data_IF_265802121292
#
_entry.id   IF_265802121292
#
_cell.length_a   1.000
_cell.length_b   1.000
_cell.length_c   1.000
_cell.angle_alpha   90.00
_cell.angle_beta   90.00
_cell.angle_gamma   90.00
#
_symmetry.space_group_name_H-M   'P 1'
#
loop_
_entity.id
_entity.type
_entity.pdbx_description
1 polymer ?
#
# COMPACT_ATOMS: atom_id res chain seq x y z
N UNK A 1 -18.94 25.43 -26.18
CA UNK A 1 -19.86 26.02 -25.62
C UNK A 1 -21.00 26.78 -25.91
N UNK A 2 -22.13 26.42 -26.17
CA UNK A 2 -23.68 27.07 -26.38
C UNK A 2 -24.04 27.61 -26.16
N UNK A 3 -24.71 28.88 -26.82
CA UNK A 3 -25.59 29.94 -25.87
C UNK A 3 -26.82 29.42 -24.42
N UNK A 4 -27.72 28.16 -25.54
CA UNK A 4 -28.21 27.71 -24.93
C UNK A 4 -27.85 27.22 -23.38
N UNK A 5 -26.95 26.40 -23.43
CA UNK A 5 -26.00 25.96 -21.92
C UNK A 5 -26.15 26.96 -21.03
N UNK A 6 -25.48 28.18 -21.54
CA UNK A 6 -24.64 28.94 -20.17
C UNK A 6 -26.03 29.92 -20.11
N UNK A 7 -26.96 29.66 -20.45
CA UNK A 7 -28.09 30.65 -20.59
C UNK A 7 -29.42 29.56 -19.66
N UNK A 8 -29.07 28.20 -19.50
CA UNK A 8 -29.84 27.38 -18.61
C UNK A 8 -29.42 27.33 -17.13
N UNK A 9 -28.25 27.20 -17.76
CA UNK A 9 -27.40 27.38 -15.89
C UNK A 9 -27.25 28.42 -15.45
N UNK A 10 -27.80 29.98 -15.65
CA UNK A 10 -27.42 30.73 -15.17
C UNK A 10 -29.60 31.04 -15.00
N UNK A 11 -29.87 30.72 -15.60
CA UNK A 11 -31.63 30.89 -15.09
C UNK A 11 -31.84 30.20 -13.95
N UNK A 12 -31.17 28.48 -13.58
CA UNK A 12 -31.24 27.86 -12.86
C UNK A 12 -30.81 27.98 -11.58
N UNK A 13 -29.49 28.93 -11.62
CA UNK A 13 -28.75 29.73 -10.61
C UNK A 13 -29.71 30.76 -10.02
N UNK A 14 -30.40 31.26 -11.08
CA UNK A 14 -30.99 32.47 -10.41
C UNK A 14 -32.20 31.72 -9.52
N UNK A 15 -32.91 30.73 -9.98
CA UNK A 15 -34.29 30.10 -9.31
C UNK A 15 -34.16 29.78 -7.99
N UNK A 16 -32.78 28.90 -8.04
CA UNK A 16 -32.36 28.77 -6.58
C UNK A 16 -31.89 30.07 -5.63
N UNK A 17 -30.97 30.70 -6.62
CA UNK A 17 -30.85 32.08 -5.67
C UNK A 17 -32.54 32.47 -4.83
N UNK A 18 -33.28 32.76 -5.97
CA UNK A 18 -34.72 33.31 -5.46
C UNK A 18 -35.33 32.35 -4.31
N UNK A 19 -34.96 31.21 -4.68
CA UNK A 19 -35.60 30.10 -3.35
C UNK A 19 -35.23 30.18 -1.79
N UNK A 20 -33.85 30.26 -2.08
CA UNK A 20 -33.15 30.74 -1.29
C UNK A 20 -33.01 31.56 -0.34
N UNK A 21 -33.65 32.58 -0.62
CA UNK A 21 -33.76 34.20 -0.56
C UNK A 21 -32.45 35.15 -0.38
N UNK A 22 -31.51 34.46 -1.64
CA UNK A 22 -29.99 35.06 -1.48
C UNK A 22 -28.93 34.22 -0.28
N UNK A 23 -29.76 33.19 0.46
CA UNK A 23 -28.69 32.30 1.26
C UNK A 23 -27.60 31.53 0.88
N UNK A 24 -27.64 31.33 -0.42
CA UNK A 24 -26.43 30.67 -1.00
C UNK A 24 -25.61 31.54 -0.86
N UNK A 25 -24.70 31.75 0.35
CA UNK A 25 -23.76 32.15 0.21
C UNK A 25 -22.40 31.10 0.23
N UNK A 26 -21.42 31.03 -0.88
CA UNK A 26 -20.41 30.51 -1.21
C UNK A 26 -19.74 31.33 -0.34
N UNK A 27 -19.31 31.32 0.62
CA UNK A 27 -18.47 31.82 1.74
C UNK A 27 -17.29 31.54 0.71
N UNK A 28 -16.71 32.30 -0.01
CA UNK A 28 -15.11 31.36 -0.26
C UNK A 28 -14.15 31.64 0.19
N UNK A 29 -13.98 30.66 0.84
CA UNK A 29 -12.98 30.22 1.65
C UNK A 29 -11.29 30.43 1.11
N UNK A 30 -10.47 31.49 1.64
CA UNK A 30 -9.04 31.65 0.90
C UNK A 30 -9.11 33.12 0.44
N UNK A 31 -7.50 33.35 -0.09
CA UNK A 31 -7.54 34.62 -0.61
C UNK A 31 -7.76 34.80 -2.08
N UNK A 32 -8.30 36.07 -1.95
CA UNK A 32 -8.49 36.52 -3.53
C UNK A 32 -7.19 36.33 -4.28
N UNK A 33 -7.08 35.75 -4.70
CA UNK A 33 -5.73 36.05 -5.98
C UNK A 33 -5.79 36.29 -7.54
N UNK A 34 -7.24 36.27 -7.64
CA UNK A 34 -7.45 36.83 -9.24
C UNK A 34 -8.28 37.99 -8.67
N UNK A 35 -8.11 38.91 -8.50
CA UNK A 35 -9.44 40.13 -8.50
C UNK A 35 -10.48 40.19 -9.61
N UNK A 36 -10.01 40.34 -10.75
CA UNK A 36 -10.25 40.37 -12.07
C UNK A 36 -11.62 39.62 -11.96
N UNK A 37 -11.34 38.31 -11.70
CA UNK A 37 -12.46 37.11 -11.97
C UNK A 37 -12.86 36.52 -10.81
N UNK A 38 -12.58 37.40 -9.50
CA UNK A 38 -13.08 36.76 -7.78
C UNK A 38 -12.63 35.48 -7.87
N UNK A 39 -11.41 34.84 -8.69
CA UNK A 39 -10.87 33.53 -8.03
C UNK A 39 -10.11 33.69 -6.89
N UNK A 40 -10.33 32.68 -5.71
CA UNK A 40 -9.36 32.43 -4.73
C UNK A 40 -8.36 31.57 -5.22
N UNK A 41 -7.31 31.46 -4.09
CA UNK A 41 -5.97 30.66 -4.15
C UNK A 41 -6.84 28.83 -3.48
N UNK A 42 -7.99 28.69 -3.38
CA UNK A 42 -7.96 27.19 -2.51
C UNK A 42 -9.00 26.95 -4.17
N UNK A 43 -9.58 27.82 -4.62
CA UNK A 43 -10.49 27.52 -6.06
C UNK A 43 -9.51 26.93 -7.37
N UNK A 44 -8.17 27.77 -6.86
CA UNK A 44 -7.25 27.21 -7.96
C UNK A 44 -6.68 26.26 -7.39
N UNK A 45 -6.13 25.99 -6.58
CA UNK A 45 -5.73 24.71 -5.76
C UNK A 45 -6.41 23.61 -6.08
N UNK A 46 -8.05 23.64 -5.77
CA UNK A 46 -8.54 22.49 -6.29
C UNK A 46 -8.68 22.01 -7.61
N UNK A 47 -8.66 23.23 -8.46
CA UNK A 47 -8.55 22.79 -10.37
C UNK A 47 -7.35 22.66 -10.79
N UNK A 48 -6.33 23.02 -10.00
CA UNK A 48 -4.94 22.41 -10.12
C UNK A 48 -4.97 20.56 -9.85
N UNK A 49 -5.16 20.56 -8.61
CA UNK A 49 -5.24 18.71 -8.05
C UNK A 49 -6.26 17.75 -8.86
N UNK A 50 -7.63 18.14 -9.02
CA UNK A 50 -8.23 17.23 -10.00
C UNK A 50 -8.35 17.08 -11.28
N UNK A 51 -7.40 17.83 -12.19
CA UNK A 51 -7.30 18.20 -13.88
C UNK A 51 -5.45 18.20 -14.11
N UNK A 52 -4.91 18.04 -13.04
CA UNK A 52 -3.29 17.86 -12.85
C UNK A 52 -2.74 19.36 -13.91
N UNK A 53 -3.15 20.05 -13.51
CA UNK A 53 -3.10 21.58 -14.91
C UNK A 53 -1.30 21.91 -14.01
N UNK A 54 -0.21 21.96 -15.17
CA UNK A 54 0.73 22.26 -14.91
C UNK A 54 1.36 23.65 -15.15
N UNK A 55 0.63 24.64 -16.07
CA UNK A 55 0.61 25.56 -17.18
C UNK A 55 0.07 26.67 -16.43
N UNK A 56 -0.04 28.13 -16.41
CA UNK A 56 -0.45 29.09 -15.97
C UNK A 56 -1.81 29.45 -17.21
N UNK A 57 -1.49 28.80 -18.29
CA UNK A 57 -2.57 28.78 -19.53
C UNK A 57 -3.43 27.84 -19.34
N UNK A 58 -3.14 26.91 -18.61
CA UNK A 58 -4.21 25.52 -19.01
C UNK A 58 -5.28 25.99 -16.88
N UNK A 59 -4.54 26.86 -16.35
CA UNK A 59 -5.16 27.34 -15.27
C UNK A 59 -6.43 28.41 -15.60
N UNK A 60 -5.48 28.96 -16.58
CA UNK A 60 -6.49 30.06 -17.04
C UNK A 60 -8.31 29.58 -17.88
N UNK A 61 -7.72 28.59 -18.68
CA UNK A 61 -8.71 27.92 -19.95
C UNK A 61 -9.37 27.14 -18.87
N UNK A 62 -9.14 27.06 -17.46
CA UNK A 62 -10.40 26.06 -16.24
C UNK A 62 -10.86 27.27 -15.44
N UNK A 63 -10.34 28.23 -14.76
CA UNK A 63 -10.70 29.19 -13.80
C UNK A 63 -10.88 30.76 -14.23
N UNK A 64 -10.38 30.68 -15.75
CA UNK A 64 -10.49 31.94 -16.38
C UNK A 64 -9.41 32.90 -15.44
N UNK A 65 -8.68 32.74 -14.13
CA UNK A 65 -8.30 33.66 -13.67
C UNK A 65 -6.31 33.60 -14.56
N UNK A 66 -5.82 35.15 -14.84
CA UNK A 66 -4.60 35.52 -15.46
C UNK A 66 -5.11 35.30 -17.32
N UNK A 67 -6.28 35.18 -17.38
CA UNK A 67 -6.57 35.38 -19.00
C UNK A 67 -6.19 37.18 -19.14
N UNK A 68 -6.93 38.15 -18.16
CA UNK A 68 -7.67 39.23 -18.60
C UNK A 68 -6.34 40.43 -18.04
N UNK A 69 -6.33 40.90 -17.00
CA UNK A 69 -5.53 41.88 -16.58
C UNK A 69 -4.34 41.03 -16.63
N UNK A 70 -3.82 40.20 -16.31
CA UNK A 70 -2.14 39.37 -16.23
C UNK A 70 -1.63 39.33 -14.77
N UNK A 71 -2.36 40.58 -14.09
CA UNK A 71 -1.52 40.98 -12.36
C UNK A 71 -1.06 39.45 -11.58
N UNK A 72 -2.19 38.35 -12.23
CA UNK A 72 -2.19 37.35 -10.86
C UNK A 72 -1.34 35.84 -11.28
N UNK A 73 -0.96 36.24 -12.58
CA UNK A 73 -0.22 35.37 -13.12
C UNK A 73 0.95 35.02 -12.28
N UNK A 74 1.87 35.45 -12.03
CA UNK A 74 2.99 35.08 -10.58
C UNK A 74 2.50 34.64 -9.36
N UNK A 75 1.27 35.10 -9.01
CA UNK A 75 1.25 33.83 -7.79
C UNK A 75 0.46 32.77 -8.72
N UNK A 76 -0.19 32.67 -9.52
CA UNK A 76 -0.48 31.18 -10.02
C UNK A 76 0.50 30.18 -10.11
N UNK A 77 1.37 31.21 -10.64
CA UNK A 77 2.93 29.94 -10.59
C UNK A 77 3.55 29.47 -9.63
N UNK A 78 3.26 30.23 -8.57
CA UNK A 78 3.92 30.10 -7.54
C UNK A 78 2.87 28.26 -6.96
N UNK A 79 1.43 28.57 -7.00
CA UNK A 79 0.72 27.84 -6.40
C UNK A 79 0.87 26.43 -7.21
N UNK A 80 0.84 26.72 -8.49
CA UNK A 80 1.15 25.64 -9.37
C UNK A 80 2.63 24.88 -8.67
N UNK A 81 3.60 25.39 -8.72
CA UNK A 81 5.27 25.13 -8.23
C UNK A 81 5.09 24.19 -6.50
N UNK A 82 4.04 25.15 -6.05
CA UNK A 82 3.94 24.43 -4.84
C UNK A 82 3.41 22.99 -4.50
N UNK A 83 2.12 22.75 -5.35
CA UNK A 83 1.75 21.83 -5.53
C UNK A 83 2.19 20.79 -6.78
N UNK A 84 3.06 21.47 -7.23
CA UNK A 84 3.82 20.02 -8.00
C UNK A 84 4.90 19.47 -7.06
N UNK A 85 5.69 20.26 -6.09
CA UNK A 85 6.43 20.16 -5.04
C UNK A 85 6.16 19.10 -4.13
N UNK A 86 4.63 19.58 -3.55
CA UNK A 86 3.96 18.42 -2.93
C UNK A 86 3.88 16.84 -3.44
N UNK A 87 3.19 17.47 -4.61
CA UNK A 87 3.35 15.95 -5.38
C UNK A 87 4.80 15.07 -5.26
N UNK A 88 5.50 15.80 -5.66
CA UNK A 88 6.92 15.67 -5.77
C UNK A 88 7.97 15.13 -4.58
N UNK A 89 7.22 15.52 -3.51
CA UNK A 89 7.36 14.73 -2.42
C UNK A 89 6.37 13.66 -1.83
N UNK A 90 5.21 14.00 -2.27
CA UNK A 90 4.54 12.28 -1.87
C UNK A 90 4.76 11.30 -2.38
N UNK A 91 5.86 11.12 -3.36
CA UNK A 91 6.99 9.63 -3.93
C UNK A 91 7.89 9.37 -3.07
N UNK A 92 8.53 10.45 -2.22
CA UNK A 92 9.40 10.42 -1.40
C UNK A 92 9.20 10.13 -0.14
N UNK A 93 7.94 10.47 0.49
CA UNK A 93 7.80 10.06 1.93
C UNK A 93 6.44 8.59 1.71
N UNK A 94 6.37 7.95 0.45
CA UNK A 94 6.29 6.69 0.11
C UNK A 94 7.46 5.54 0.15
N UNK A 95 8.47 5.73 0.92
CA UNK A 95 9.50 5.18 1.07
C UNK A 95 8.43 4.46 2.24
N UNK A 96 8.54 3.48 2.38
CA UNK A 96 7.93 2.39 3.58
C UNK A 96 8.90 2.52 4.50
N UNK A 97 8.92 2.83 6.26
CA UNK A 97 9.84 2.98 6.85
C UNK A 97 10.36 1.61 7.11
N UNK A 98 11.50 1.75 6.23
CA UNK A 98 12.38 0.59 6.57
C UNK A 98 12.76 0.72 7.85
N UNK A 99 12.52 0.04 9.22
CA UNK A 99 12.70 0.31 10.68
C UNK A 99 11.92 -0.27 11.37
N UNK A 100 10.79 -1.51 10.93
CA UNK A 100 9.92 -2.04 11.63
C UNK A 100 10.61 -3.70 11.20
N UNK A 101 11.30 -4.15 12.12
CA UNK A 101 11.24 -5.71 11.91
C UNK A 101 10.07 -6.10 11.68
N UNK A 102 10.10 -6.83 10.43
CA UNK A 102 8.64 -7.89 9.87
C UNK A 102 7.52 -7.66 11.35
N UNK A 103 6.68 -7.51 10.77
CA UNK A 103 5.28 -8.23 11.49
C UNK A 103 5.18 -9.73 11.49
N UNK A 104 4.91 -10.42 12.51
CA UNK A 104 5.27 -11.75 12.63
C UNK A 104 4.28 -12.49 11.80
N UNK A 105 3.25 -11.60 11.06
CA UNK A 105 2.32 -12.64 9.93
C UNK A 105 3.16 -12.18 8.86
N UNK A 106 3.95 -11.45 8.86
CA UNK A 106 4.78 -10.98 7.42
C UNK A 106 5.53 -11.85 7.48
N UNK A 107 7.16 -11.98 9.08
CA UNK A 107 7.80 -13.16 8.66
C UNK A 107 7.44 -14.34 8.74
N UNK A 108 5.84 -14.75 9.25
CA UNK A 108 5.46 -16.37 8.99
C UNK A 108 4.97 -16.83 7.15
N UNK A 109 4.35 -15.78 6.69
CA UNK A 109 3.85 -15.91 5.10
C UNK A 109 5.64 -15.74 4.37
N UNK A 110 6.71 -15.20 4.97
CA UNK A 110 7.86 -15.75 3.98
C UNK A 110 8.55 -16.82 4.10
N UNK A 111 8.16 -17.24 5.56
CA UNK A 111 9.12 -18.68 5.87
C UNK A 111 7.92 -19.47 5.03
N UNK A 112 6.79 -19.77 5.36
CA UNK A 112 6.15 -20.80 4.43
C UNK A 112 6.35 -20.39 3.26
N UNK A 113 6.48 -19.38 2.23
CA UNK A 113 6.95 -19.41 0.87
C UNK A 113 8.47 -19.76 0.44
N UNK A 114 9.29 -19.86 1.35
CA UNK A 114 10.46 -20.14 1.21
C UNK A 114 11.00 -21.56 1.21
N UNK A 115 9.83 -22.45 2.38
CA UNK A 115 9.66 -23.57 3.10
C UNK A 115 9.52 -24.30 1.54
N UNK A 116 8.03 -23.76 0.71
CA UNK A 116 7.30 -23.97 -0.48
C UNK A 116 8.16 -24.41 -1.40
N UNK A 117 8.81 -23.31 -2.23
CA UNK A 117 9.53 -22.78 -2.86
C UNK A 117 10.98 -23.61 -3.20
N UNK A 118 11.27 -23.40 -2.29
CA UNK A 118 12.92 -23.79 -2.16
C UNK A 118 13.35 -24.63 -1.31
N UNK A 119 12.89 -25.27 -0.01
CA UNK A 119 13.34 -26.01 0.95
C UNK A 119 12.18 -27.48 0.57
N UNK A 120 11.48 -27.80 0.51
CA UNK A 120 10.70 -29.09 0.22
C UNK A 120 10.48 -29.46 -0.89
N UNK A 121 11.14 -28.87 -2.06
CA UNK A 121 11.49 -29.48 -3.63
C UNK A 121 12.99 -29.83 -3.20
N UNK A 122 13.95 -29.33 -2.56
CA UNK A 122 15.25 -30.36 -2.24
C UNK A 122 15.30 -31.51 -1.31
N UNK A 123 14.12 -30.91 -0.23
CA UNK A 123 13.98 -32.15 0.75
C UNK A 123 13.29 -33.53 -0.01
N UNK A 124 12.65 -33.24 -0.80
CA UNK A 124 11.50 -34.30 -1.70
C UNK A 124 12.59 -35.48 -2.78
N UNK A 125 13.66 -34.33 -3.26
CA UNK A 125 14.75 -35.04 -4.02
C UNK A 125 15.22 -36.01 -3.44
N UNK A 126 15.70 -35.98 -1.24
CA UNK A 126 16.03 -36.69 -0.96
C UNK A 126 15.18 -38.01 -0.29
N UNK A 127 14.17 -37.84 -0.91
CA UNK A 127 12.93 -38.79 -0.76
C UNK A 127 12.16 -38.37 0.66
N UNK A 128 12.61 -36.99 1.28
CA UNK A 128 11.62 -36.72 2.45
C UNK A 128 10.99 -35.17 2.32
N UNK A 129 9.98 -35.31 3.31
CA UNK A 129 9.30 -33.84 3.45
C UNK A 129 9.33 -33.20 5.09
N UNK A 130 9.15 -32.10 5.02
CA UNK A 130 8.82 -31.12 6.07
C UNK A 130 7.36 -30.36 6.81
N UNK A 131 7.21 -29.84 7.77
CA UNK A 131 6.25 -29.21 7.59
C UNK A 131 6.59 -28.33 8.47
N UNK A 132 5.91 -26.73 8.09
CA UNK A 132 6.37 -26.25 9.76
C UNK A 132 4.54 -25.97 10.88
N UNK A 133 5.38 -26.03 11.96
CA UNK A 133 4.36 -26.01 13.12
C UNK A 133 4.30 -24.72 13.70
N UNK A 134 5.58 -23.95 14.08
CA UNK A 134 5.11 -22.73 14.71
C UNK A 134 6.71 -21.96 14.51
N UNK A 135 6.26 -20.95 14.36
CA UNK A 135 7.34 -19.71 14.42
C UNK A 135 7.21 -19.07 15.97
N UNK A 136 8.06 -18.64 16.88
CA UNK A 136 8.02 -17.89 17.77
C UNK A 136 9.64 -16.71 17.37
N UNK A 137 9.13 -16.15 17.07
CA UNK A 137 10.10 -14.69 16.66
C UNK A 137 11.09 -15.22 16.37
N UNK A 138 12.49 -15.97 16.53
CA UNK A 138 13.88 -16.45 15.52
C UNK A 138 13.77 -17.70 15.72
N UNK A 139 12.60 -18.40 16.57
CA UNK A 139 12.47 -19.96 16.59
C UNK A 139 12.03 -20.79 15.81
N UNK A 140 11.90 -21.88 14.34
CA UNK A 140 11.68 -21.68 13.61
C UNK A 140 10.89 -23.66 14.12
N UNK A 141 10.05 -23.95 14.42
CA UNK A 141 9.48 -24.93 14.47
C UNK A 141 8.62 -26.42 13.70
N UNK A 142 9.57 -26.83 13.41
CA UNK A 142 9.35 -27.88 12.40
C UNK A 142 9.60 -28.94 12.82
N UNK A 143 8.27 -29.92 11.52
CA UNK A 143 8.35 -31.42 11.73
C UNK A 143 9.00 -32.29 10.45
N UNK A 144 10.06 -32.66 10.34
CA UNK A 144 10.00 -34.04 9.22
C UNK A 144 9.51 -35.17 9.20
N UNK A 145 9.03 -35.10 7.94
CA UNK A 145 8.27 -36.13 7.68
C UNK A 145 8.77 -37.33 6.46
N UNK A 146 8.20 -38.49 6.70
CA UNK A 146 8.68 -39.35 5.18
C UNK A 146 10.32 -40.13 6.17
N UNK A 147 11.18 -40.28 5.22
CA UNK A 147 12.59 -40.96 5.15
C UNK A 147 13.45 -39.72 6.34
N UNK A 148 12.85 -38.54 6.42
CA UNK A 148 13.69 -37.86 7.08
C UNK A 148 13.39 -37.50 8.62
N UNK A 149 12.13 -38.55 8.49
CA UNK A 149 11.92 -38.51 10.21
C UNK A 149 12.15 -39.64 10.79
N UNK A 150 12.87 -41.00 10.17
CA UNK A 150 13.25 -41.85 10.64
C UNK A 150 14.94 -42.32 10.73
N UNK A 151 15.40 -41.58 10.34
CA UNK A 151 17.45 -41.71 9.93
C UNK A 151 17.68 -40.63 10.70
N UNK A 152 18.44 -41.36 11.92
CA UNK A 152 18.89 -40.78 13.60
C UNK A 152 20.61 -40.41 12.73
N UNK A 153 20.99 -40.66 11.65
CA UNK A 153 21.99 -39.93 11.10
C UNK A 153 21.70 -39.27 10.49
N UNK A 154 20.94 -38.42 9.64
CA UNK A 154 20.24 -37.01 9.02
C UNK A 154 20.07 -36.40 9.74
N UNK A 155 19.61 -36.26 11.21
CA UNK A 155 18.88 -35.28 12.27
C UNK A 155 19.65 -34.02 12.06
N UNK A 156 20.95 -34.55 12.09
CA UNK A 156 21.54 -33.55 11.92
C UNK A 156 21.73 -32.58 10.79
N UNK A 157 22.30 -33.30 9.29
CA UNK A 157 22.23 -32.67 8.47
C UNK A 157 21.06 -32.57 7.50
N UNK A 158 19.86 -32.87 8.01
CA UNK A 158 18.30 -32.19 7.96
C UNK A 158 18.37 -30.97 7.98
N UNK A 159 18.25 -30.77 9.83
CA UNK A 159 18.33 -29.50 10.33
C UNK A 159 19.10 -28.71 9.65
N UNK A 160 20.28 -28.60 9.62
CA UNK A 160 21.25 -27.60 8.93
C UNK A 160 21.00 -26.93 7.76
N UNK A 161 20.71 -27.98 6.83
CA UNK A 161 20.12 -27.62 5.39
C UNK A 161 19.16 -26.80 5.26
N UNK A 162 18.17 -27.00 6.30
CA UNK A 162 16.85 -25.97 6.30
C UNK A 162 16.94 -24.78 7.12
N UNK A 163 18.17 -25.13 8.23
CA UNK A 163 18.54 -23.64 8.64
C UNK A 163 19.06 -22.78 7.48
N UNK A 164 20.23 -23.66 6.67
CA UNK A 164 20.77 -22.73 6.04
C UNK A 164 19.61 -21.94 4.86
N UNK A 165 18.61 -22.53 4.15
CA UNK A 165 17.65 -22.53 3.32
C UNK A 165 17.08 -21.17 3.70
N UNK A 166 16.67 -21.44 5.18
CA UNK A 166 15.74 -20.12 5.53
C UNK A 166 16.35 -18.88 6.00
N UNK A 167 17.83 -18.89 6.31
CA UNK A 167 18.54 -17.97 6.49
C UNK A 167 19.02 -16.82 5.33
N UNK A 168 19.49 -18.20 4.11
CA UNK A 168 19.70 -17.32 3.22
C UNK A 168 18.26 -16.66 2.43
N UNK A 169 17.34 -16.72 2.51
CA UNK A 169 15.84 -16.26 2.14
C UNK A 169 15.25 -15.21 2.68
N UNK A 170 15.18 -15.67 4.40
CA UNK A 170 14.50 -14.88 5.20
C UNK A 170 15.67 -13.97 6.05
N UNK A 171 16.51 -14.79 6.59
CA UNK A 171 17.15 -13.48 7.37
C UNK A 171 18.35 -14.93 8.53
N UNK A 172 19.32 -14.12 9.10
CA UNK A 172 20.45 -14.59 9.37
C UNK A 172 20.43 -14.83 10.81
N UNK A 173 19.42 -14.47 11.89
CA UNK A 173 19.33 -14.87 13.01
C UNK A 173 18.30 -15.81 13.10
N UNK A 174 17.80 -16.65 12.10
CA UNK A 174 16.62 -17.61 11.86
C UNK A 174 17.51 -19.04 12.87
N UNK A 175 17.19 -19.63 13.51
CA UNK A 175 17.20 -21.14 13.61
C UNK A 175 15.85 -21.90 14.22
N UNK A 176 16.68 -23.17 13.50
CA UNK A 176 15.55 -24.22 13.08
C UNK A 176 15.45 -25.57 14.48
N UNK A 177 13.98 -25.74 15.25
CA UNK A 177 14.08 -26.81 16.16
C UNK A 177 13.01 -27.74 15.60
N UNK A 178 13.54 -29.21 15.56
CA UNK A 178 12.59 -29.85 15.48
C UNK A 178 11.48 -30.46 16.46
N UNK A 179 10.38 -30.16 16.28
CA UNK A 179 9.37 -30.79 17.13
C UNK A 179 9.02 -32.19 17.15
N UNK A 180 9.79 -32.85 18.43
CA UNK A 180 9.37 -34.28 18.32
C UNK A 180 8.36 -34.97 18.65
N UNK A 181 7.42 -33.99 19.25
CA UNK A 181 6.50 -34.20 20.26
C UNK A 181 4.93 -34.78 19.18
N UNK A 182 4.94 -34.45 18.08
CA UNK A 182 3.74 -34.36 17.03
C UNK A 182 4.04 -35.78 16.26
N UNK A 183 5.28 -36.57 16.29
CA UNK A 183 5.55 -37.94 16.19
C UNK A 183 4.48 -38.95 16.93
N UNK A 184 3.88 -38.76 18.25
CA UNK A 184 3.40 -39.68 18.80
C UNK A 184 1.98 -39.72 19.12
N UNK A 185 1.62 -38.82 18.08
CA UNK A 185 -0.35 -39.32 18.01
C UNK A 185 -0.57 -40.54 16.95
N UNK A 186 -0.31 -41.40 17.55
CA UNK A 186 -1.06 -42.67 16.86
C UNK A 186 -2.38 -42.51 17.46
N UNK A 187 -3.20 -42.29 15.87
CA UNK A 187 -4.46 -42.47 16.07
C UNK A 187 -4.40 -43.69 16.76
N UNK A 188 -4.98 -44.06 17.78
CA UNK A 188 -5.55 -45.04 18.08
C UNK A 188 -7.37 -45.19 17.75
N UNK A 189 -7.36 -46.03 16.79
CA UNK A 189 -8.56 -46.25 16.05
C UNK A 189 -9.09 -47.44 16.76
N UNK A 190 -9.22 -47.39 18.29
CA UNK A 190 -10.28 -48.71 18.47
C UNK A 190 -11.08 -49.31 17.68
N UNK A 191 -10.79 -50.18 17.52
CA UNK A 191 -12.22 -50.97 16.93
C UNK A 191 -13.07 -51.07 17.64
N UNK A 192 -13.84 -50.62 17.69
CA UNK A 192 -15.39 -50.82 18.55
C UNK A 192 -16.31 -51.75 17.33
N UNK A 193 -15.72 -52.89 17.57
CA UNK A 193 -17.04 -54.07 17.69
C UNK A 193 -17.93 -54.42 18.13
N UNK A 194 -18.81 -54.22 17.67
CA UNK A 194 -20.46 -55.12 17.73
C UNK A 194 -21.36 -54.93 16.93
#
# INVERSE_FOLDING_TARGET
MHCSVMGQEALAAAIENYRNKGKVRHEKEGKIVCTCFGVTDEEIKKVIRENDLTTVEQVTNYCKAGGGCGGCRGEIEKIIEQIQGDKADTHRRRRPARGGKLTNIQKIQLIQQTVNEQIRPKLRADGGDMELIDVEGDKVIVAFRGMCARCKMAEVTMRDVVEAGLREFVGDELFVEEDKDSAGQQHDHRGDGQ
#
